data_IF_507945779941
#
_entry.id   IF_507945779941
#
_cell.length_a   1.000
_cell.length_b   1.000
_cell.length_c   1.000
_cell.angle_alpha   90.00
_cell.angle_beta   90.00
_cell.angle_gamma   90.00
#
_symmetry.space_group_name_H-M   'P 1'
#
loop_
_entity.id
_entity.type
_entity.pdbx_description
1 polymer ?
#
# COMPACT_ATOMS: atom_id res chain seq x y z
N UNK A 1 -5.55 2.92 28.83
CA UNK A 1 -5.74 2.65 27.57
C UNK A 1 -4.41 3.52 26.73
N UNK A 2 -3.84 2.94 26.03
CA UNK A 2 -2.66 3.46 25.23
C UNK A 2 -3.36 3.95 23.82
N UNK A 3 -3.37 5.23 23.33
CA UNK A 3 -3.79 5.37 22.66
C UNK A 3 -2.95 5.62 21.54
N UNK A 4 -3.46 4.26 20.49
CA UNK A 4 -2.41 4.19 19.34
C UNK A 4 -2.80 5.72 18.58
N UNK A 5 -1.88 5.95 17.87
CA UNK A 5 -1.61 7.07 17.18
C UNK A 5 -1.52 6.23 15.21
N UNK A 6 -2.97 6.13 14.89
CA UNK A 6 -2.90 5.64 13.94
C UNK A 6 -2.09 6.59 12.84
N UNK A 7 -1.56 6.03 11.36
CA UNK A 7 -0.68 7.05 10.79
C UNK A 7 -0.16 6.41 9.45
N UNK A 8 -1.43 5.82 8.63
CA UNK A 8 -1.79 5.51 7.06
C UNK A 8 -3.13 5.41 7.13
N UNK A 9 -3.65 5.67 5.79
CA UNK A 9 -5.15 5.50 5.47
C UNK A 9 -4.65 5.43 3.78
N UNK A 10 -5.71 4.90 3.39
CA UNK A 10 -6.57 4.96 1.96
C UNK A 10 -6.80 6.22 1.22
N UNK A 11 -6.34 7.25 0.24
CA UNK A 11 -6.84 7.86 -0.13
C UNK A 11 -8.41 7.59 -1.14
N UNK A 12 -8.21 6.53 -1.45
CA UNK A 12 -9.39 5.56 -2.55
C UNK A 12 -8.94 4.56 -3.25
N UNK A 13 -9.23 3.45 -3.21
CA UNK A 13 -9.32 2.32 -4.46
C UNK A 13 -10.69 2.41 -5.32
N UNK A 14 -10.51 1.87 -6.36
CA UNK A 14 -11.68 1.79 -7.21
C UNK A 14 -11.02 0.84 -8.58
N UNK A 15 -12.35 -0.32 -8.82
CA UNK A 15 -12.51 -1.48 -9.90
C UNK A 15 -13.41 -1.03 -10.68
N UNK A 16 -12.78 -0.96 -11.75
CA UNK A 16 -13.71 -0.60 -12.88
C UNK A 16 -13.35 -1.98 -14.20
N UNK A 17 -14.73 -1.88 -14.79
CA UNK A 17 -14.87 -2.94 -15.99
C UNK A 17 -13.95 -2.79 -17.10
N UNK A 18 -13.76 -3.74 -17.98
CA UNK A 18 -13.18 -3.69 -19.54
C UNK A 18 -13.74 -2.31 -20.10
N UNK A 19 -15.25 -2.10 -19.53
CA UNK A 19 -15.98 -1.10 -20.50
C UNK A 19 -15.67 0.14 -20.11
N UNK A 20 -15.10 0.59 -19.30
CA UNK A 20 -14.45 1.68 -18.33
C UNK A 20 -15.69 2.09 -16.94
N UNK A 21 -16.85 1.23 -16.77
CA UNK A 21 -17.55 1.48 -16.05
C UNK A 21 -17.27 0.84 -14.56
N UNK A 22 -17.25 2.29 -13.36
CA UNK A 22 -17.05 2.24 -12.04
C UNK A 22 -17.95 1.09 -11.94
N UNK A 23 -17.10 0.00 -11.09
CA UNK A 23 -17.81 -1.11 -10.37
C UNK A 23 -17.87 -1.15 -9.20
N UNK A 24 -17.12 -0.47 -7.99
CA UNK A 24 -16.67 -0.47 -6.47
C UNK A 24 -15.95 0.69 -6.42
N UNK A 25 -15.77 1.54 -5.88
CA UNK A 25 -15.13 2.17 -4.72
C UNK A 25 -15.11 2.71 -3.58
N UNK A 26 -14.11 3.04 -2.57
CA UNK A 26 -13.88 2.91 -1.78
C UNK A 26 -12.94 4.05 -1.07
N UNK A 27 -12.90 4.81 0.05
CA UNK A 27 -11.86 6.19 0.35
C UNK A 27 -11.93 6.38 1.93
N UNK A 28 -11.41 6.94 2.64
CA UNK A 28 -10.86 7.48 3.94
C UNK A 28 -10.64 5.71 4.54
N UNK A 29 -10.47 4.48 4.15
CA UNK A 29 -10.06 3.07 5.22
C UNK A 29 -8.90 3.16 6.17
N UNK A 30 -9.43 2.88 7.16
CA UNK A 30 -8.49 2.49 7.97
C UNK A 30 -7.09 1.72 7.99
N UNK A 31 -6.36 1.97 8.57
CA UNK A 31 -4.64 1.02 7.87
C UNK A 31 -4.65 0.40 9.25
N UNK A 32 -3.62 -0.86 9.13
CA UNK A 32 -2.92 -1.28 10.66
C UNK A 32 -1.84 -0.90 10.08
N UNK A 33 -0.78 -0.58 10.62
CA UNK A 33 0.72 -0.23 10.61
C UNK A 33 1.22 -1.42 11.59
N UNK A 34 2.19 -2.03 10.57
CA UNK A 34 2.84 -3.02 11.42
C UNK A 34 4.18 -2.92 12.19
N UNK A 35 4.29 -3.72 12.89
CA UNK A 35 5.81 -3.47 13.79
C UNK A 35 6.87 -3.07 12.83
N UNK A 36 7.37 -4.06 12.22
CA UNK A 36 8.38 -3.57 11.49
C UNK A 36 8.24 -2.55 9.96
N UNK A 37 7.06 -2.20 9.71
CA UNK A 37 6.79 -0.40 9.14
C UNK A 37 6.99 0.08 10.01
N UNK A 38 6.46 0.72 12.12
CA UNK A 38 6.82 1.15 12.46
C UNK A 38 8.36 1.39 12.62
N UNK A 39 8.62 0.17 12.76
CA UNK A 39 10.40 0.18 13.68
C UNK A 39 11.14 1.00 12.12
N UNK A 40 10.76 0.51 11.05
CA UNK A 40 11.34 1.10 9.41
C UNK A 40 11.26 2.98 9.57
N UNK A 41 10.04 2.71 9.45
CA UNK A 41 10.22 4.57 9.85
C UNK A 41 10.72 5.39 10.38
N UNK A 42 10.81 4.85 12.18
CA UNK A 42 11.58 5.58 12.90
C UNK A 42 12.79 5.54 12.70
N UNK A 43 13.47 4.56 12.48
CA UNK A 43 14.92 4.22 11.87
C UNK A 43 15.35 4.77 11.45
N UNK A 44 14.58 5.33 10.15
CA UNK A 44 14.83 6.00 9.04
C UNK A 44 15.57 7.49 9.30
N UNK A 45 14.82 8.28 10.22
CA UNK A 45 14.50 9.61 11.02
C UNK A 45 15.51 9.19 12.31
N UNK A 46 15.44 8.56 12.86
CA UNK A 46 16.20 9.04 14.35
C UNK A 46 17.52 8.19 14.59
N UNK A 47 17.21 6.55 14.03
CA UNK A 47 18.47 5.72 14.39
C UNK A 47 18.88 5.09 12.49
N UNK A 48 19.53 6.02 11.72
CA UNK A 48 20.13 6.01 10.82
C UNK A 48 21.44 5.50 10.42
N UNK A 49 21.99 4.81 12.01
CA UNK A 49 23.09 3.81 11.78
C UNK A 49 21.97 2.27 12.11
N UNK A 50 21.23 2.58 12.44
CA UNK A 50 20.51 0.95 12.54
C UNK A 50 20.27 -0.18 11.41
N UNK A 51 21.54 -0.71 11.60
CA UNK A 51 21.72 -1.63 10.25
C UNK A 51 20.22 -2.37 10.09
N UNK A 52 20.12 -2.37 8.80
CA UNK A 52 19.26 -3.10 7.95
C UNK A 52 17.83 -1.97 8.12
N UNK A 53 17.77 -0.93 8.53
CA UNK A 53 16.66 -0.30 8.75
C UNK A 53 16.84 1.42 8.52
N UNK A 54 17.74 1.80 8.95
CA UNK A 54 18.56 2.98 8.68
C UNK A 54 18.62 3.99 7.53
N UNK A 55 18.99 3.12 6.73
CA UNK A 55 18.61 3.70 5.05
C UNK A 55 17.25 3.12 4.22
N UNK A 56 16.80 4.61 3.85
CA UNK A 56 15.42 4.37 3.19
C UNK A 56 15.70 3.40 2.02
N UNK A 57 15.19 2.81 1.33
CA UNK A 57 15.32 2.08 0.27
C UNK A 57 14.94 2.99 -0.95
N UNK A 58 15.55 2.90 -2.22
CA UNK A 58 15.27 3.65 -3.11
C UNK A 58 13.78 3.90 -3.85
N UNK A 59 12.98 2.46 -3.67
CA UNK A 59 11.73 2.47 -3.78
C UNK A 59 10.48 1.76 -2.57
N UNK A 60 9.40 2.32 -2.21
CA UNK A 60 8.89 1.28 -1.78
C UNK A 60 7.58 0.72 -2.50
N UNK A 61 6.74 -0.35 -2.35
CA UNK A 61 6.23 -1.41 -3.18
C UNK A 61 4.78 -1.80 -2.59
N UNK A 62 3.61 -1.07 -3.61
CA UNK A 62 2.20 -0.90 -3.43
C UNK A 62 1.47 -2.28 -4.16
N UNK A 63 1.19 -3.55 -3.42
CA UNK A 63 0.78 -4.91 -3.65
C UNK A 63 -0.92 -4.53 -3.50
N UNK A 64 -1.25 -5.67 -4.03
CA UNK A 64 -2.75 -6.00 -3.19
C UNK A 64 -2.45 -7.61 -2.99
N UNK A 65 -3.32 -7.74 -1.76
CA UNK A 65 -3.03 -8.96 -0.98
C UNK A 65 -4.59 -9.94 -1.24
N UNK A 66 -3.94 -10.97 -1.34
CA UNK A 66 -5.06 -12.19 -1.58
C UNK A 66 -5.71 -12.84 -0.40
N UNK A 67 -4.64 -12.65 0.65
CA UNK A 67 -4.77 -13.72 1.34
C UNK A 67 -6.27 -13.27 2.77
N UNK A 68 -6.87 -14.52 3.46
CA UNK A 68 -8.29 -14.64 3.49
C UNK A 68 -8.33 -13.93 5.36
N UNK A 69 -6.94 -13.81 5.71
CA UNK A 69 -6.76 -13.34 7.30
C UNK A 69 -6.80 -12.32 7.38
N UNK A 70 -7.60 -11.46 8.57
CA UNK A 70 -7.04 -10.73 9.46
C UNK A 70 -5.71 -10.82 10.01
N UNK A 71 -5.06 -9.57 9.25
CA UNK A 71 -3.88 -9.15 9.95
C UNK A 71 -3.54 -8.72 11.19
N UNK A 72 -2.49 -8.91 11.74
CA UNK A 72 -2.36 -7.69 13.22
C UNK A 72 -1.09 -7.35 13.05
N UNK A 73 -0.77 -6.35 13.99
CA UNK A 73 0.49 -5.83 13.61
C UNK A 73 2.21 -6.25 13.96
N UNK A 74 1.36 -7.20 14.24
CA UNK A 74 3.09 -8.26 14.27
C UNK A 74 3.36 -9.32 13.10
N UNK A 75 1.83 -9.54 12.08
CA UNK A 75 2.28 -10.17 11.03
C UNK A 75 3.20 -9.57 9.82
N UNK A 76 4.04 -9.86 9.10
CA UNK A 76 4.92 -9.92 7.90
C UNK A 76 4.65 -9.96 6.87
N UNK A 77 5.38 -9.33 6.09
CA UNK A 77 5.31 -9.74 4.55
C UNK A 77 5.44 -11.19 4.04
N UNK A 78 5.51 -12.12 4.68
CA UNK A 78 5.11 -13.59 4.51
C UNK A 78 3.82 -13.65 4.23
N UNK A 79 3.14 -13.35 5.11
CA UNK A 79 1.66 -13.70 5.68
C UNK A 79 0.87 -13.07 3.91
N UNK A 80 1.11 -11.87 3.42
CA UNK A 80 0.51 -11.70 2.03
C UNK A 80 0.64 -12.44 0.98
N UNK A 81 -0.81 -12.72 0.40
CA UNK A 81 -1.05 -13.70 -1.33
C UNK A 81 -1.21 -12.66 -2.23
N UNK A 82 -0.42 -13.12 -3.05
CA UNK A 82 0.05 -12.28 -3.77
C UNK A 82 -1.20 -13.04 -5.65
N UNK A 83 -1.98 -12.03 -6.31
CA UNK A 83 -1.98 -12.09 -7.67
C UNK A 83 -0.89 -13.22 -8.90
N UNK A 84 -1.14 -13.49 -9.54
CA UNK A 84 0.08 -14.05 -10.67
C UNK A 84 0.68 -12.84 -11.76
N UNK A 85 1.90 -12.94 -11.94
CA UNK A 85 2.68 -12.24 -12.74
C UNK A 85 1.72 -12.50 -14.32
N UNK A 86 1.13 -13.80 -14.18
CA UNK A 86 1.11 -14.31 -15.86
C UNK A 86 0.12 -13.54 -15.95
N UNK A 87 -1.26 -13.52 -14.91
CA UNK A 87 -2.38 -12.33 -14.98
C UNK A 87 -2.41 -11.19 -14.81
N UNK A 88 -1.14 -10.19 -14.83
CA UNK A 88 -0.94 -8.87 -14.98
C UNK A 88 -0.89 -8.44 -13.81
N UNK A 89 -0.24 -9.21 -12.12
CA UNK A 89 0.23 -8.54 -11.06
C UNK A 89 1.30 -8.03 -11.29
N UNK A 90 1.66 -6.74 -10.51
CA UNK A 90 3.69 -6.59 -10.30
C UNK A 90 2.72 -5.91 -9.34
N UNK A 91 4.09 -5.66 -8.31
CA UNK A 91 3.82 -4.63 -7.15
C UNK A 91 4.40 -3.56 -7.43
N UNK A 92 3.80 -1.95 -7.24
CA UNK A 92 3.80 -1.04 -8.01
C UNK A 92 4.99 -0.06 -6.80
N UNK A 93 6.17 -0.13 -8.02
CA UNK A 93 7.20 0.71 -7.22
C UNK A 93 6.66 2.32 -6.98
N UNK A 94 7.23 2.78 -5.76
CA UNK A 94 7.12 3.96 -5.37
C UNK A 94 8.28 4.88 -4.89
N UNK A 95 9.50 5.49 -5.68
CA UNK A 95 10.04 5.93 -5.28
C UNK A 95 10.58 6.57 -4.43
N UNK A 96 11.13 6.53 -3.50
CA UNK A 96 11.25 7.35 -2.05
C UNK A 96 12.51 8.42 -2.29
N UNK A 97 13.01 8.47 -3.16
CA UNK A 97 14.25 9.61 -3.90
C UNK A 97 13.49 11.00 -4.29
N UNK A 98 12.30 11.60 -4.28
CA UNK A 98 11.43 12.45 -4.72
C UNK A 98 11.98 13.38 -3.78
N UNK A 99 12.05 14.58 -4.18
CA UNK A 99 11.53 16.13 -3.30
C UNK A 99 10.46 16.43 -2.83
N UNK A 100 9.50 15.49 -2.77
CA UNK A 100 8.12 15.33 -1.85
C UNK A 100 7.11 16.83 -3.03
N UNK A 101 7.51 17.20 -4.35
CA UNK A 101 6.17 17.77 -4.82
C UNK A 101 5.52 17.65 -5.70
N UNK A 102 4.67 18.11 -6.27
CA UNK A 102 3.59 17.83 -7.06
C UNK A 102 3.80 17.09 -8.12
N UNK A 103 3.24 15.67 -8.87
CA UNK A 103 3.74 15.26 -10.20
C UNK A 103 5.14 13.57 -9.56
N UNK A 104 5.44 13.94 -8.40
CA UNK A 104 6.22 12.64 -7.77
C UNK A 104 5.58 11.64 -7.33
N UNK A 105 6.42 10.10 -6.99
CA UNK A 105 5.66 9.38 -6.53
C UNK A 105 5.14 9.36 -5.29
N UNK A 106 5.61 9.97 -4.29
CA UNK A 106 5.34 10.88 -3.09
C UNK A 106 5.12 12.48 -3.29
N UNK A 107 4.37 13.41 -3.06
CA UNK A 107 3.97 14.58 -2.42
C UNK A 107 3.68 15.00 -1.40
N UNK A 108 4.34 16.16 -0.48
CA UNK A 108 3.75 16.20 0.78
C UNK A 108 3.53 16.92 0.42
N UNK A 109 1.97 16.98 1.11
CA UNK A 109 0.69 18.23 1.05
C UNK A 109 0.65 18.38 2.93
N UNK A 110 0.21 19.31 3.12
CA UNK A 110 -1.05 19.86 4.33
C UNK A 110 -1.95 20.35 4.18
N UNK A 111 -2.78 19.61 4.08
CA UNK A 111 -4.32 19.33 4.13
C UNK A 111 -4.85 20.33 5.04
N UNK A 112 -4.54 20.68 6.38
CA UNK A 112 -4.75 20.95 7.17
C UNK A 112 -3.74 21.32 8.56
N UNK A 113 -4.06 20.95 9.86
CA UNK A 113 -2.99 21.36 10.83
C UNK A 113 -2.03 20.41 10.68
N UNK A 114 -1.87 19.65 9.66
CA UNK A 114 -0.90 18.38 9.54
C UNK A 114 -0.47 18.09 8.19
N UNK A 115 0.51 17.24 8.10
CA UNK A 115 1.51 17.32 6.83
C UNK A 115 1.04 15.78 6.90
N UNK A 116 0.87 15.40 5.29
CA UNK A 116 0.71 14.00 4.89
C UNK A 116 1.77 13.75 3.56
N UNK A 117 2.42 12.55 3.60
CA UNK A 117 2.40 11.71 2.00
C UNK A 117 1.63 11.58 1.20
N UNK A 118 1.53 11.88 0.21
CA UNK A 118 0.15 11.03 -0.84
C UNK A 118 0.92 10.71 -2.01
N UNK A 119 0.37 9.32 -1.78
CA UNK A 119 1.10 9.18 -3.49
C UNK A 119 0.67 9.45 -4.49
N UNK A 120 0.85 9.22 -5.92
CA UNK A 120 0.19 9.61 -7.00
C UNK A 120 -1.00 7.87 -7.09
N UNK A 121 -1.77 7.86 -7.94
CA UNK A 121 -2.36 7.23 -8.89
C UNK A 121 -1.47 6.02 -9.01
N UNK A 122 -1.81 4.89 -8.36
CA UNK A 122 -1.76 3.33 -9.22
C UNK A 122 -2.54 2.54 -9.66
N UNK A 123 -2.61 1.64 -10.64
CA UNK A 123 -3.32 1.36 -11.62
C UNK A 123 -2.90 -0.12 -12.04
N UNK A 124 -3.49 -1.42 -11.59
CA UNK A 124 -3.53 -2.82 -12.27
C UNK A 124 -4.58 -3.06 -13.09
N UNK A 125 -4.36 -3.98 -13.65
CA UNK A 125 -5.08 -4.36 -14.77
C UNK A 125 -5.10 -6.43 -15.12
N UNK A 126 -5.94 -6.60 -15.08
CA UNK A 126 -6.38 -8.38 -15.24
C UNK A 126 -6.58 -8.77 -16.84
N UNK A 127 -5.24 -9.66 -16.88
CA UNK A 127 -4.76 -9.29 -18.50
C UNK A 127 -5.40 -11.23 -19.19
N UNK A 128 -5.01 -12.33 -18.70
CA UNK A 128 -5.09 -13.68 -18.93
C UNK A 128 -6.19 -14.09 -18.33
N UNK A 129 -6.27 -14.06 -17.41
CA UNK A 129 -7.36 -14.91 -16.36
C UNK A 129 -7.78 -14.44 -15.50
N UNK A 130 -8.84 -14.74 -14.72
CA UNK A 130 -9.73 -14.04 -13.99
C UNK A 130 -8.41 -13.96 -12.60
N UNK A 131 -8.63 -13.31 -11.65
CA UNK A 131 -7.15 -13.28 -10.54
C UNK A 131 -8.13 -13.77 -9.21
N UNK A 132 -7.01 -14.20 -8.49
CA UNK A 132 -7.82 -14.51 -7.05
C UNK A 132 -8.23 -12.93 -6.28
N UNK A 133 -9.32 -13.51 -5.38
CA UNK A 133 -10.12 -12.36 -4.82
C UNK A 133 -9.13 -11.62 -3.78
N UNK A 134 -8.64 -10.21 -4.45
CA UNK A 134 -8.18 -9.33 -3.49
C UNK A 134 -8.80 -8.99 -1.94
N UNK A 135 -8.33 -8.40 -1.13
CA UNK A 135 -8.99 -8.64 0.16
C UNK A 135 -8.31 -7.00 0.85
N UNK A 136 -7.55 -6.98 0.41
CA UNK A 136 -6.40 -5.98 1.12
C UNK A 136 -5.57 -5.05 0.12
N UNK A 137 -5.04 -3.92 0.79
CA UNK A 137 -4.27 -3.14 -0.38
C UNK A 137 -2.83 -3.37 0.96
N UNK A 138 -1.64 -3.10 0.07
CA UNK A 138 -0.53 -3.32 1.61
C UNK A 138 0.68 -2.56 1.04
N UNK A 139 1.71 -2.03 1.60
CA UNK A 139 2.99 -1.31 1.35
C UNK A 139 3.88 -2.18 1.75
N UNK A 140 5.16 -2.32 1.33
CA UNK A 140 5.97 -2.95 1.60
C UNK A 140 7.63 -2.91 1.11
N UNK A 141 8.42 -3.18 1.45
CA UNK A 141 9.86 -2.78 1.32
C UNK A 141 10.78 -3.72 0.11
N UNK A 142 9.85 -4.58 -0.25
CA UNK A 142 10.30 -5.41 -1.26
C UNK A 142 9.76 -5.60 -2.94
N UNK A 143 10.43 -5.76 -4.19
CA UNK A 143 9.66 -5.50 -4.79
C UNK A 143 9.29 -7.10 -5.52
N UNK A 144 9.46 -7.95 -4.59
CA UNK A 144 8.49 -9.07 -5.42
C UNK A 144 8.91 -10.35 -3.59
N UNK A 145 8.28 -11.50 -3.92
CA UNK A 145 8.96 -12.50 -2.49
C UNK A 145 8.29 -11.98 -1.50
N UNK A 146 8.79 -12.68 -0.28
CA UNK A 146 8.37 -12.49 0.92
C UNK A 146 9.32 -12.04 2.40
N UNK A 147 10.72 -11.70 1.65
CA UNK A 147 11.77 -10.74 2.50
C UNK A 147 11.69 -9.71 2.91
N UNK A 148 10.71 -8.84 2.19
CA UNK A 148 10.90 -7.39 2.43
C UNK A 148 9.98 -7.11 3.57
N UNK A 149 9.80 -5.93 4.44
CA UNK A 149 9.03 -5.42 5.79
C UNK A 149 8.08 -5.02 4.77
N UNK A 150 6.74 -5.52 5.91
CA UNK A 150 5.46 -5.02 5.74
C UNK A 150 5.51 -3.72 6.43
N UNK A 151 5.02 -2.42 5.31
CA UNK A 151 4.87 -1.47 6.51
C UNK A 151 3.43 -0.96 7.15
N UNK A 152 2.31 -1.40 5.81
CA UNK A 152 1.11 -1.21 6.12
C UNK A 152 0.30 -2.18 5.63
N UNK A 153 -1.19 -2.26 5.99
CA UNK A 153 -2.40 -2.78 5.24
C UNK A 153 -3.67 -2.23 5.43
N UNK A 154 -4.16 -2.38 4.35
CA UNK A 154 -5.53 -1.73 4.45
C UNK A 154 -6.38 -2.54 4.20
N UNK A 155 -7.63 -3.32 4.88
CA UNK A 155 -8.62 -4.09 4.25
C UNK A 155 -9.82 -2.94 3.70
N UNK A 156 -9.96 -4.27 2.68
CA UNK A 156 -11.07 -3.42 1.59
C UNK A 156 -12.59 -3.17 2.20
N UNK A 157 -13.52 -2.55 1.89
CA UNK A 157 -14.82 -2.68 2.37
C UNK A 157 -15.32 -4.34 1.65
N UNK A 158 -14.68 -4.33 0.72
CA UNK A 158 -15.42 -5.91 -0.18
C UNK A 158 -14.66 -6.15 -1.21
N UNK A 159 -14.28 -7.89 -0.84
CA UNK A 159 -13.52 -8.29 -1.30
C UNK A 159 -13.69 -8.27 -3.12
N UNK A 160 -12.46 -8.05 -3.50
CA UNK A 160 -12.56 -7.98 -5.31
C UNK A 160 -11.75 -9.05 -6.21
N UNK A 161 -12.87 -9.72 -6.91
CA UNK A 161 -12.31 -10.48 -8.26
C UNK A 161 -12.45 -9.79 -9.79
N UNK A 162 -11.17 -9.41 -9.85
CA UNK A 162 -11.14 -8.87 -11.15
C UNK A 162 -11.28 -10.03 -12.44
N UNK A 163 -11.91 -9.82 -13.42
CA UNK A 163 -11.83 -10.34 -15.10
C UNK A 163 -10.89 -9.76 -15.60
N UNK A 164 -10.58 -10.44 -16.79
CA UNK A 164 -9.52 -9.99 -17.82
C UNK A 164 -10.19 -8.74 -18.13
N UNK A 165 -9.32 -7.75 -18.44
CA UNK A 165 -9.59 -6.49 -18.92
C UNK A 165 -10.21 -5.19 -17.98
N UNK A 166 -10.58 -5.85 -16.69
CA UNK A 166 -10.42 -5.21 -15.59
C UNK A 166 -9.95 -4.40 -14.77
N UNK A 167 -9.47 -3.35 -14.12
CA UNK A 167 -8.62 -2.74 -13.54
C UNK A 167 -9.17 -1.81 -12.12
N UNK A 168 -8.10 -2.11 -11.68
CA UNK A 168 -8.35 -1.68 -9.95
C UNK A 168 -6.81 -0.53 -10.19
N UNK A 169 -7.49 0.33 -9.28
CA UNK A 169 -6.72 1.55 -9.58
C UNK A 169 -6.71 2.23 -7.75
N UNK A 170 -5.49 2.05 -7.26
CA UNK A 170 -5.50 2.77 -6.01
C UNK A 170 -4.57 4.48 -5.68
N UNK A 171 -5.23 4.80 -4.52
CA UNK A 171 -3.49 5.56 -3.78
C UNK A 171 -4.22 5.85 -2.36
N UNK A 172 -2.62 5.95 -1.68
CA UNK A 172 -2.33 5.74 -0.34
C UNK A 172 -2.07 7.17 0.16
N UNK A 173 -1.81 7.80 1.41
CA UNK A 173 -1.67 8.51 1.99
C UNK A 173 -0.70 8.25 3.55
N UNK A 174 0.22 8.73 3.63
CA UNK A 174 0.93 8.30 5.17
C UNK A 174 0.79 9.67 5.84
N UNK A 175 0.18 9.69 7.16
CA UNK A 175 0.23 11.02 8.20
C UNK A 175 0.80 10.57 9.39
N UNK A 176 1.33 11.32 10.30
CA UNK A 176 1.73 11.13 11.73
C UNK A 176 0.45 11.37 13.00
N UNK A 177 -0.09 12.28 12.11
CA UNK A 177 -1.25 12.51 12.69
C UNK A 177 -2.68 12.57 12.85
N UNK A 178 -3.33 11.44 14.21
CA UNK A 178 -5.09 11.72 13.49
C UNK A 178 -5.41 12.98 13.18
#
# INVERSE_FOLDING_TARGET
MTSKIHVLHIKGISHFNKAGELLWKDKNLDNILHDEGEQYILSAAFATGYSGFGVAPDNLYLGLDTSTRTLAEADTLSLVGENSLTNGYERKALSTRGTGVSGQDFVLNQPSTFYRAESKIWTWSCINAAWTTVTKLFLCTAPSGTSGKLICTVPLSSNRTLQPGDVISAAIYIGLSK
#
